data_IF_532637658538
#
_entry.id   IF_532637658538
#
_cell.length_a   1.000
_cell.length_b   1.000
_cell.length_c   1.000
_cell.angle_alpha   90.00
_cell.angle_beta   90.00
_cell.angle_gamma   90.00
#
_symmetry.space_group_name_H-M   'P 1'
#
loop_
_entity.id
_entity.type
_entity.pdbx_description
1 polymer ?
#
# COMPACT_ATOMS: atom_id res chain seq x y z
N UNK A 1 -31.97 -22.25 -7.39
CA UNK A 1 -33.11 -20.57 -7.02
C UNK A 1 -32.60 -19.65 -6.15
N UNK A 2 -31.08 -19.90 -6.09
CA UNK A 2 -30.64 -18.78 -5.27
C UNK A 2 -29.90 -17.56 -6.40
N UNK A 3 -29.31 -17.95 -7.28
CA UNK A 3 -28.98 -16.81 -8.26
C UNK A 3 -30.25 -16.27 -9.16
N UNK A 4 -31.19 -16.04 -8.26
CA UNK A 4 -32.37 -15.10 -9.11
C UNK A 4 -32.42 -14.00 -8.38
N UNK A 5 -32.47 -14.08 -6.78
CA UNK A 5 -32.26 -12.68 -6.47
C UNK A 5 -30.96 -11.62 -6.14
N UNK A 6 -29.58 -12.44 -6.26
CA UNK A 6 -28.94 -11.38 -6.39
C UNK A 6 -28.57 -10.59 -7.51
N UNK A 7 -29.50 -10.72 -8.66
CA UNK A 7 -29.47 -10.37 -9.67
C UNK A 7 -30.42 -9.50 -9.93
N UNK A 8 -31.50 -9.07 -8.96
CA UNK A 8 -32.85 -7.91 -8.96
C UNK A 8 -33.65 -8.59 -9.91
N UNK A 9 -33.84 -10.19 -9.79
CA UNK A 9 -35.38 -10.80 -10.57
C UNK A 9 -36.07 -11.03 -9.68
N UNK A 10 -37.68 -10.92 -9.68
CA UNK A 10 -38.77 -11.20 -9.04
C UNK A 10 -39.08 -12.48 -9.51
N UNK A 11 -39.57 -13.37 -8.62
CA UNK A 11 -39.87 -14.70 -8.97
C UNK A 11 -40.89 -15.44 -10.44
N UNK A 12 -41.20 -14.26 -10.83
CA UNK A 12 -42.15 -14.42 -12.48
C UNK A 12 -41.24 -14.26 -13.56
N UNK A 13 -40.06 -13.91 -12.97
CA UNK A 13 -39.23 -14.12 -14.82
C UNK A 13 -38.90 -15.23 -14.78
N UNK A 14 -39.30 -15.37 -16.24
CA UNK A 14 -39.05 -16.50 -17.11
C UNK A 14 -37.97 -16.28 -18.05
N UNK A 15 -36.96 -17.46 -17.88
CA UNK A 15 -35.11 -16.78 -18.91
C UNK A 15 -35.56 -17.23 -20.57
N UNK A 16 -36.71 -16.68 -20.93
CA UNK A 16 -36.43 -17.19 -22.60
C UNK A 16 -36.38 -15.38 -23.10
N UNK A 17 -35.71 -15.35 -24.34
CA UNK A 17 -34.30 -16.27 -24.72
C UNK A 17 -33.19 -15.52 -23.62
N UNK A 18 -31.77 -16.79 -23.92
CA UNK A 18 -30.28 -16.91 -22.78
C UNK A 18 -30.54 -14.96 -22.53
N UNK A 19 -30.58 -15.09 -21.44
CA UNK A 19 -30.48 -13.32 -21.68
C UNK A 19 -29.14 -12.54 -21.33
N UNK A 20 -28.01 -13.21 -21.33
CA UNK A 20 -26.82 -13.23 -21.17
C UNK A 20 -25.71 -13.59 -22.39
N UNK A 21 -26.01 -14.81 -23.36
CA UNK A 21 -24.93 -15.10 -24.43
C UNK A 21 -23.74 -16.01 -23.65
N UNK A 22 -24.53 -17.23 -22.96
CA UNK A 22 -23.90 -17.83 -22.17
C UNK A 22 -23.24 -19.00 -22.88
N UNK A 23 -23.96 -18.89 -23.99
CA UNK A 23 -22.74 -19.84 -24.91
C UNK A 23 -21.90 -19.14 -25.44
N UNK A 24 -21.84 -17.88 -25.55
CA UNK A 24 -20.97 -17.15 -26.14
C UNK A 24 -19.65 -16.81 -25.25
N UNK A 25 -20.04 -16.94 -24.03
CA UNK A 25 -19.10 -16.63 -22.49
C UNK A 25 -18.34 -17.77 -22.42
N UNK A 26 -18.86 -19.03 -23.03
CA UNK A 26 -18.17 -20.72 -23.00
C UNK A 26 -17.69 -20.70 -23.57
N UNK A 27 -18.19 -20.22 -24.98
CA UNK A 27 -16.83 -20.41 -26.12
C UNK A 27 -15.65 -19.68 -25.57
N UNK A 28 -15.78 -18.20 -25.49
CA UNK A 28 -14.66 -17.69 -25.32
C UNK A 28 -14.03 -18.18 -23.65
N UNK A 29 -14.42 -18.73 -23.21
CA UNK A 29 -13.61 -19.70 -21.91
C UNK A 29 -12.63 -20.66 -22.51
N UNK A 30 -13.32 -21.87 -23.38
CA UNK A 30 -13.00 -22.70 -24.13
C UNK A 30 -11.56 -22.13 -24.72
N UNK A 31 -11.69 -20.85 -25.67
CA UNK A 31 -10.61 -20.28 -25.87
C UNK A 31 -9.23 -20.07 -25.12
N UNK A 32 -9.89 -19.58 -24.71
CA UNK A 32 -9.21 -18.85 -23.34
C UNK A 32 -8.44 -20.25 -22.74
N UNK A 33 -8.62 -20.87 -22.13
CA UNK A 33 -8.30 -22.06 -21.28
C UNK A 33 -7.23 -22.74 -22.65
N UNK A 34 -6.95 -22.72 -23.66
CA UNK A 34 -5.67 -23.13 -24.43
C UNK A 34 -4.79 -22.50 -24.48
N UNK A 35 -4.89 -21.22 -24.20
CA UNK A 35 -3.98 -20.38 -24.58
C UNK A 35 -3.87 -19.99 -22.91
N UNK A 36 -4.07 -20.39 -21.70
CA UNK A 36 -3.66 -20.34 -20.20
C UNK A 36 -4.24 -21.22 -19.43
N UNK A 37 -3.01 -22.29 -19.08
CA UNK A 37 -3.41 -23.60 -18.84
C UNK A 37 -3.55 -22.99 -17.37
N UNK A 38 -4.92 -23.03 -16.79
CA UNK A 38 -5.46 -22.74 -15.23
C UNK A 38 -6.09 -23.96 -14.82
N UNK A 39 -5.52 -24.79 -13.64
CA UNK A 39 -6.38 -25.93 -13.23
C UNK A 39 -7.01 -25.00 -12.61
N UNK A 40 -8.59 -26.53 -13.01
CA UNK A 40 -10.03 -25.69 -12.24
C UNK A 40 -9.94 -26.30 -10.63
N UNK A 41 -9.07 -27.17 -10.48
CA UNK A 41 -9.14 -27.40 -8.59
C UNK A 41 -8.62 -26.99 -8.19
N UNK A 42 -7.90 -25.68 -8.47
CA UNK A 42 -7.58 -24.36 -7.48
C UNK A 42 -8.54 -23.88 -6.78
N UNK A 43 -10.23 -23.91 -7.43
CA UNK A 43 -10.90 -22.96 -7.01
C UNK A 43 -12.10 -24.05 -6.21
N UNK A 44 -11.45 -25.06 -5.84
CA UNK A 44 -12.53 -25.96 -4.47
C UNK A 44 -11.91 -26.08 -3.52
N UNK A 45 -12.16 -24.75 -2.71
CA UNK A 45 -12.53 -25.12 -0.98
C UNK A 45 -11.12 -25.05 0.20
N UNK A 46 -10.37 -24.37 -0.84
CA UNK A 46 -8.97 -24.10 0.23
C UNK A 46 -8.79 -22.49 0.15
N UNK A 47 -8.37 -21.92 0.92
CA UNK A 47 -8.18 -20.65 1.30
C UNK A 47 -7.83 -19.88 0.43
N UNK A 48 -8.13 -18.49 0.45
CA UNK A 48 -7.59 -17.38 -1.01
C UNK A 48 -5.91 -18.00 -1.38
N UNK A 49 -6.41 -17.64 -2.45
CA UNK A 49 -4.82 -17.95 -3.27
C UNK A 49 -3.72 -16.49 -2.34
N UNK A 50 -3.08 -17.37 -1.51
CA UNK A 50 -2.06 -15.91 -1.61
C UNK A 50 -1.03 -15.91 -2.35
N UNK A 51 -1.23 -14.43 -3.38
CA UNK A 51 -0.90 -14.06 -4.60
C UNK A 51 0.52 -14.13 -4.19
N UNK A 52 1.21 -15.15 -5.21
CA UNK A 52 2.81 -15.07 -4.94
C UNK A 52 3.15 -13.31 -5.93
N UNK A 53 3.93 -12.47 -4.58
CA UNK A 53 4.06 -11.57 -4.66
C UNK A 53 5.66 -10.97 -5.06
N UNK A 54 5.67 -12.34 -5.40
CA UNK A 54 7.66 -12.57 -5.36
C UNK A 54 7.93 -12.01 -4.12
N UNK A 55 9.57 -12.00 -4.11
CA UNK A 55 9.73 -12.23 -3.10
C UNK A 55 10.12 -10.11 -2.54
N UNK A 56 9.04 -9.66 -2.56
CA UNK A 56 8.93 -8.33 -1.73
C UNK A 56 8.51 -8.26 -0.43
N UNK A 57 9.01 -7.44 0.40
CA UNK A 57 8.58 -6.52 1.59
C UNK A 57 7.53 -7.21 1.84
N UNK A 58 6.18 -7.82 2.95
CA UNK A 58 5.08 -7.72 3.14
C UNK A 58 4.15 -7.19 3.44
N UNK A 59 5.17 -5.91 4.14
CA UNK A 59 4.36 -4.65 4.42
C UNK A 59 4.30 -3.88 3.03
N UNK A 60 5.22 -4.01 1.77
CA UNK A 60 4.44 -3.28 0.52
C UNK A 60 3.41 -4.08 0.01
N UNK A 61 3.25 -5.03 0.41
CA UNK A 61 1.90 -5.61 -0.34
C UNK A 61 0.50 -4.80 0.50
N UNK A 62 0.54 -4.89 1.51
CA UNK A 62 -0.26 -4.43 2.31
C UNK A 62 -0.60 -2.83 1.84
N UNK A 63 0.30 -1.94 1.70
CA UNK A 63 0.61 -0.59 1.42
C UNK A 63 -0.01 -0.78 0.01
N UNK A 64 0.31 -1.11 -1.29
CA UNK A 64 -0.46 -1.36 -2.27
C UNK A 64 -1.44 -1.80 -2.30
N UNK A 65 -2.66 -2.74 -1.59
CA UNK A 65 -3.77 -2.91 -1.31
C UNK A 65 -4.41 -2.07 -0.88
N UNK A 66 -4.28 -1.45 0.21
CA UNK A 66 -4.53 0.12 0.91
C UNK A 66 -4.69 1.26 -0.09
N UNK A 67 -3.49 1.36 -0.95
CA UNK A 67 -3.39 1.99 -1.87
C UNK A 67 -4.55 1.95 -2.82
N UNK A 68 -5.08 0.82 -3.42
CA UNK A 68 -5.68 0.54 -4.56
C UNK A 68 -7.21 1.27 -3.90
N UNK A 69 -8.11 0.12 -2.46
CA UNK A 69 -8.56 0.18 -1.99
C UNK A 69 -9.03 1.69 -2.18
N UNK A 70 -8.31 2.57 -1.51
CA UNK A 70 -8.88 4.36 -1.29
C UNK A 70 -8.21 5.33 -2.16
N UNK A 71 -7.86 4.61 -3.48
CA UNK A 71 -7.17 5.44 -4.28
C UNK A 71 -8.53 6.47 -4.63
N UNK A 72 -7.57 7.45 -5.29
CA UNK A 72 -8.76 8.38 -5.40
C UNK A 72 -9.44 9.40 -4.21
N UNK A 73 -9.62 8.75 -3.16
CA UNK A 73 -10.21 9.67 -1.96
C UNK A 73 -9.45 10.22 -0.93
N UNK A 74 -9.68 11.47 -0.72
CA UNK A 74 -8.94 12.03 0.28
C UNK A 74 -9.14 11.75 2.13
N UNK A 75 -8.86 12.22 2.46
CA UNK A 75 -9.13 11.87 4.22
C UNK A 75 -10.28 12.21 4.79
N UNK A 76 -10.99 13.45 4.00
CA UNK A 76 -11.91 13.19 4.73
C UNK A 76 -13.62 12.86 3.89
N UNK A 77 -13.10 12.08 2.93
CA UNK A 77 -14.13 10.99 2.42
C UNK A 77 -13.68 9.77 3.03
N UNK A 78 -15.82 9.43 3.24
CA UNK A 78 -15.39 7.78 3.59
C UNK A 78 -15.17 6.94 1.96
N UNK A 79 -14.86 5.74 2.50
CA UNK A 79 -14.26 5.34 3.86
C UNK A 79 -12.94 5.08 4.22
N UNK A 80 -12.05 6.31 3.14
CA UNK A 80 -10.85 6.53 4.31
C UNK A 80 -10.39 7.13 5.31
N UNK A 81 -11.69 8.36 5.83
CA UNK A 81 -11.60 8.80 7.27
C UNK A 81 -11.69 7.83 7.81
N UNK A 82 -12.71 7.17 7.80
CA UNK A 82 -12.62 6.31 8.85
C UNK A 82 -11.87 5.38 9.03
N UNK A 83 -11.28 4.95 7.89
CA UNK A 83 -9.64 3.77 7.82
C UNK A 83 -8.52 4.48 8.80
N UNK A 84 -8.39 6.00 8.61
CA UNK A 84 -7.34 7.11 9.16
C UNK A 84 -7.47 6.34 11.07
N UNK A 85 -8.89 6.57 11.01
CA UNK A 85 -9.36 6.61 12.69
C UNK A 85 -8.70 5.39 13.01
N UNK A 86 -8.76 3.81 12.34
CA UNK A 86 -8.22 2.32 12.77
C UNK A 86 -6.68 2.55 12.52
N UNK A 87 -5.80 3.28 11.64
CA UNK A 87 -4.59 3.37 11.55
C UNK A 87 -3.97 4.09 13.03
N UNK A 88 -4.53 4.86 13.35
CA UNK A 88 -4.44 5.33 15.16
C UNK A 88 -4.33 5.10 16.19
N UNK A 89 -6.07 4.21 15.51
CA UNK A 89 -6.30 3.31 16.87
C UNK A 89 -5.03 2.24 17.33
N UNK A 90 -4.78 1.51 16.04
CA UNK A 90 -3.84 0.34 15.84
C UNK A 90 -2.57 1.02 16.31
N UNK A 91 -1.55 2.41 16.42
CA UNK A 91 -0.56 2.93 16.98
C UNK A 91 -0.85 3.09 18.13
N UNK A 92 -2.05 2.87 18.55
CA UNK A 92 -2.46 3.04 20.56
C UNK A 92 -2.06 4.79 20.52
N UNK A 93 -3.05 5.67 19.47
CA UNK A 93 -3.09 7.05 19.41
C UNK A 93 -4.56 7.28 19.75
N UNK A 94 -4.88 8.22 20.41
CA UNK A 94 -5.60 9.37 19.97
C UNK A 94 -6.44 10.69 18.98
N UNK A 95 -5.03 10.13 18.17
CA UNK A 95 -5.40 11.47 17.28
C UNK A 95 -6.66 10.49 16.20
N UNK A 96 -6.38 11.48 14.87
CA UNK A 96 -7.98 11.41 14.08
C UNK A 96 -7.49 11.88 12.58
N UNK A 97 -8.50 11.76 11.78
CA UNK A 97 -7.53 11.60 10.43
C UNK A 97 -7.57 13.16 10.06
N UNK A 98 -7.78 14.16 11.22
CA UNK A 98 -7.22 15.81 10.97
C UNK A 98 -5.58 15.91 11.39
N UNK A 99 -5.12 15.06 11.64
CA UNK A 99 -4.19 14.88 12.38
C UNK A 99 -3.04 14.23 11.32
N UNK A 100 -1.46 14.58 11.15
CA UNK A 100 -0.99 13.86 10.39
C UNK A 100 -0.69 12.39 10.50
N UNK A 101 -0.98 11.53 9.39
CA UNK A 101 -1.23 10.08 9.22
C UNK A 101 -0.24 9.27 8.80
N UNK A 102 0.83 9.95 8.11
CA UNK A 102 1.55 8.89 7.36
C UNK A 102 2.91 8.04 8.42
N UNK A 103 3.31 8.45 9.13
CA UNK A 103 3.65 7.42 10.07
C UNK A 103 2.41 6.34 10.79
N UNK A 104 0.94 6.60 11.20
CA UNK A 104 0.28 5.96 11.64
C UNK A 104 -0.12 4.50 9.93
N UNK A 105 0.09 5.01 9.05
CA UNK A 105 -0.47 4.31 7.78
C UNK A 105 0.76 3.21 7.72
N UNK A 106 2.25 3.93 8.04
CA UNK A 106 3.33 3.04 7.67
C UNK A 106 3.11 2.03 9.14
N UNK A 107 2.94 2.51 9.95
CA UNK A 107 2.83 1.32 11.01
C UNK A 107 1.69 0.26 11.16
N UNK A 108 0.63 0.73 10.67
CA UNK A 108 -0.54 -0.19 10.22
C UNK A 108 -0.17 -1.46 8.88
N UNK A 109 0.73 -0.63 8.22
CA UNK A 109 0.97 -1.95 7.13
C UNK A 109 1.87 -2.72 7.87
N UNK A 110 3.08 -2.52 8.65
CA UNK A 110 3.63 -3.84 9.61
C UNK A 110 3.13 -4.35 10.31
N UNK A 111 1.94 -3.68 10.90
CA UNK A 111 0.96 -4.17 12.14
C UNK A 111 0.21 -5.85 11.36
N UNK A 112 0.17 -5.60 9.95
CA UNK A 112 -0.76 -6.56 9.11
C UNK A 112 0.49 -7.98 9.09
N UNK A 113 1.58 -7.82 9.22
CA UNK A 113 2.72 -9.11 8.81
C UNK A 113 3.35 -9.06 10.27
N UNK A 114 4.49 -10.42 9.69
CA UNK A 114 4.75 -10.84 11.18
C UNK A 114 5.98 -9.71 11.41
N UNK A 115 5.92 -8.83 11.15
CA UNK A 115 6.91 -7.71 11.53
C UNK A 115 6.51 -6.46 12.52
N UNK A 116 4.96 -6.77 12.90
CA UNK A 116 4.25 -6.37 13.97
C UNK A 116 5.04 -6.14 15.31
N UNK A 117 5.33 -6.51 15.79
CA UNK A 117 6.38 -6.64 17.05
C UNK A 117 7.47 -5.44 16.60
N UNK A 118 8.14 -5.13 15.69
CA UNK A 118 9.31 -3.97 15.38
C UNK A 118 9.01 -2.89 15.50
N UNK A 119 7.60 -2.46 15.22
CA UNK A 119 7.20 -0.42 15.66
C UNK A 119 7.88 -0.34 16.63
N UNK A 120 8.50 1.21 16.56
CA UNK A 120 8.83 2.10 17.12
C UNK A 120 8.07 2.47 18.26
N UNK A 121 9.03 2.86 19.50
CA UNK A 121 8.19 3.97 20.18
C UNK A 121 7.47 5.30 19.34
N UNK A 122 6.77 5.60 20.28
CA UNK A 122 6.01 6.79 19.61
C UNK A 122 5.84 6.92 17.78
N UNK A 123 5.55 5.85 17.12
CA UNK A 123 5.56 5.12 16.00
C UNK A 123 4.21 6.32 14.96
N UNK A 124 3.52 7.04 15.18
CA UNK A 124 2.52 8.77 15.03
C UNK A 124 3.50 9.38 14.68
N UNK A 125 4.97 9.37 15.04
CA UNK A 125 6.02 10.67 14.28
C UNK A 125 6.56 9.67 13.30
N UNK A 126 6.84 10.30 12.04
CA UNK A 126 7.93 10.16 11.26
C UNK A 126 9.01 10.22 11.88
N UNK A 127 9.32 10.79 12.45
CA UNK A 127 11.04 10.54 13.10
C UNK A 127 11.31 9.14 13.98
N UNK A 128 9.77 8.32 14.49
CA UNK A 128 9.91 7.31 14.59
C UNK A 128 11.06 6.35 14.16
N UNK A 129 10.86 6.40 13.09
CA UNK A 129 11.59 5.40 11.94
C UNK A 129 12.82 5.79 11.32
N UNK A 130 13.56 6.53 12.34
CA UNK A 130 14.99 7.36 12.04
C UNK A 130 15.97 6.31 12.62
N UNK A 131 17.15 6.27 12.45
CA UNK A 131 18.09 5.38 13.46
C UNK A 131 17.77 5.64 14.93
N UNK A 132 17.97 4.93 15.91
CA UNK A 132 18.11 5.01 17.35
C UNK A 132 19.03 6.07 17.78
N UNK A 133 18.59 7.18 18.66
CA UNK A 133 18.92 8.22 19.19
C UNK A 133 19.58 9.29 17.99
N UNK A 134 18.71 9.30 16.92
CA UNK A 134 18.59 10.55 15.62
C UNK A 134 18.86 11.90 16.49
N UNK A 135 19.07 13.20 15.68
CA UNK A 135 19.01 14.13 16.49
C UNK A 135 17.29 15.03 16.18
N UNK A 136 17.15 14.08 14.93
CA UNK A 136 15.53 14.38 14.81
C UNK A 136 14.59 13.66 16.12
N UNK A 137 14.68 12.46 16.16
CA UNK A 137 13.96 11.89 17.12
C UNK A 137 14.38 12.07 18.64
N UNK A 138 15.00 12.86 19.22
CA UNK A 138 15.40 13.12 20.19
C UNK A 138 14.76 14.76 20.36
N UNK A 139 14.95 15.53 19.25
CA UNK A 139 14.14 16.50 19.40
C UNK A 139 12.38 16.34 19.50
N UNK A 140 11.77 15.45 19.14
CA UNK A 140 10.96 15.05 19.53
C UNK A 140 10.55 14.14 20.75
N UNK A 141 11.12 14.17 21.57
CA UNK A 141 11.23 13.10 22.98
C UNK A 141 10.95 11.57 22.77
N UNK A 142 11.74 11.20 21.65
CA UNK A 142 11.19 9.95 20.82
C UNK A 142 12.77 9.11 20.96
N UNK A 143 12.89 7.81 20.69
CA UNK A 143 14.65 7.08 20.80
C UNK A 143 14.53 6.82 19.17
N UNK A 144 13.50 6.95 18.20
CA UNK A 144 13.38 6.40 16.77
C UNK A 144 13.93 4.76 16.60
N UNK A 145 14.10 4.27 15.81
CA UNK A 145 13.72 2.51 15.39
C UNK A 145 14.76 1.60 16.10
N UNK A 146 14.50 1.27 17.06
CA UNK A 146 15.42 0.16 18.11
C UNK A 146 15.92 -0.85 17.35
N UNK A 147 14.76 -1.02 16.16
CA UNK A 147 14.65 -2.60 15.17
C UNK A 147 15.42 -2.18 14.16
N UNK A 148 15.85 -0.54 13.33
CA UNK A 148 15.40 -0.06 12.38
C UNK A 148 17.25 -0.51 12.43
N UNK A 149 17.71 -0.30 11.47
CA UNK A 149 19.03 -0.19 10.62
C UNK A 149 18.99 1.03 9.28
N UNK A 150 19.44 1.31 8.82
CA UNK A 150 20.14 2.54 7.77
C UNK A 150 20.50 1.05 6.70
N UNK A 151 19.37 1.68 5.49
CA UNK A 151 19.70 0.85 4.05
C UNK A 151 19.67 1.73 3.33
N UNK A 152 20.28 0.50 2.28
CA UNK A 152 20.38 1.52 0.54
C UNK A 152 18.78 1.27 0.04
N UNK A 153 18.32 2.00 -0.59
CA UNK A 153 17.31 1.76 -1.16
C UNK A 153 17.17 0.79 -2.25
N UNK A 154 15.46 0.02 -1.46
CA UNK A 154 14.80 -0.84 -2.23
C UNK A 154 13.04 -1.04 -1.86
N UNK A 155 12.43 -1.87 -2.97
CA UNK A 155 11.06 -2.32 -3.08
C UNK A 155 10.67 -1.90 -1.40
N UNK A 156 10.09 -1.51 -0.77
CA UNK A 156 9.70 -1.52 1.04
C UNK A 156 11.00 -0.71 1.78
N UNK A 157 11.96 -0.28 1.17
CA UNK A 157 12.96 0.39 2.45
C UNK A 157 11.79 1.52 3.12
N UNK A 158 11.74 2.12 4.42
CA UNK A 158 10.90 3.58 4.92
C UNK A 158 12.07 4.37 4.54
N UNK A 159 11.31 5.18 3.90
CA UNK A 159 11.98 6.67 3.51
C UNK A 159 11.84 7.74 4.28
N UNK A 160 12.39 8.52 5.64
CA UNK A 160 12.00 9.31 5.90
C UNK A 160 12.02 10.82 5.68
N UNK A 161 11.60 11.92 5.75
CA UNK A 161 12.19 12.88 5.20
C UNK A 161 12.14 14.09 6.28
N UNK A 162 13.07 15.36 5.87
CA UNK A 162 13.45 16.45 7.22
C UNK A 162 12.29 16.80 7.76
N UNK A 163 11.21 16.92 6.74
CA UNK A 163 10.09 17.82 6.88
C UNK A 163 8.99 16.98 7.95
N UNK A 164 9.14 15.38 8.23
CA UNK A 164 8.50 15.18 9.34
C UNK A 164 7.26 14.52 8.54
N UNK A 165 7.69 13.68 7.72
CA UNK A 165 7.18 12.86 6.57
C UNK A 165 7.63 11.19 6.61
N UNK A 166 6.94 10.43 6.31
CA UNK A 166 7.43 8.68 6.28
C UNK A 166 6.82 8.25 5.25
N UNK A 167 7.32 7.42 4.44
CA UNK A 167 6.75 6.53 3.24
C UNK A 167 7.41 5.16 2.83
N UNK A 168 7.12 4.35 2.05
CA UNK A 168 7.70 3.47 1.44
C UNK A 168 8.32 3.96 0.38
N UNK A 169 9.70 3.13 -0.17
CA UNK A 169 10.15 3.04 -1.84
C UNK A 169 9.23 2.40 -2.13
N UNK A 170 9.17 2.34 -3.38
CA UNK A 170 8.57 1.11 -4.14
C UNK A 170 8.99 1.32 -5.71
N UNK A 171 9.70 2.13 -6.17
CA UNK A 171 10.52 2.09 -7.38
C UNK A 171 11.24 3.74 -7.26
N UNK A 172 11.31 3.76 -8.87
CA UNK A 172 11.89 5.01 -9.41
C UNK A 172 10.86 5.49 -10.59
N UNK A 173 11.61 7.09 -11.20
CA UNK A 173 10.47 7.70 -12.18
C UNK A 173 11.51 7.00 -13.25
N UNK A 174 10.51 7.17 -14.95
CA UNK A 174 10.75 6.61 -15.98
C UNK A 174 13.03 7.13 -16.24
N UNK A 175 12.98 8.15 -15.88
CA UNK A 175 14.73 8.62 -15.78
C UNK A 175 15.41 7.94 -15.03
N UNK A 176 15.10 7.46 -13.64
CA UNK A 176 15.94 6.73 -13.11
C UNK A 176 16.34 7.76 -11.43
N UNK A 177 16.07 9.32 -11.95
CA UNK A 177 16.63 10.20 -11.27
C UNK A 177 15.76 10.56 -9.99
N UNK A 178 14.93 9.85 -9.52
CA UNK A 178 13.76 10.08 -8.59
C UNK A 178 13.58 8.80 -7.86
N UNK A 179 13.39 8.70 -6.65
CA UNK A 179 12.92 7.42 -5.70
C UNK A 179 10.82 7.74 -6.12
N UNK A 180 10.34 6.89 -6.32
CA UNK A 180 8.83 6.82 -6.19
C UNK A 180 8.82 6.28 -4.91
N UNK A 181 7.89 6.65 -3.58
CA UNK A 181 7.68 6.24 -2.68
C UNK A 181 5.97 6.09 -2.90
N UNK A 182 5.45 5.22 -1.46
CA UNK A 182 4.02 5.06 -1.39
C UNK A 182 4.16 5.24 0.17
N UNK A 183 2.86 6.30 0.32
CA UNK A 183 2.87 6.49 1.61
C UNK A 183 1.22 6.81 1.63
N UNK A 184 0.72 7.68 3.08
CA UNK A 184 -0.33 8.57 3.72
C UNK A 184 -0.17 9.50 3.67
N UNK A 185 -1.00 10.47 4.32
CA UNK A 185 -1.09 11.71 4.28
C UNK A 185 0.24 12.68 3.37
N UNK A 186 -0.14 12.63 2.45
CA UNK A 186 0.40 13.05 0.77
C UNK A 186 -0.60 13.18 -0.34
N UNK A 187 0.50 13.79 -1.05
CA UNK A 187 -0.46 14.33 -2.55
C UNK A 187 -0.74 15.92 -2.69
N UNK A 188 -1.71 16.26 -1.70
CA UNK A 188 -2.51 17.71 -1.74
C UNK A 188 -1.47 18.80 -1.07
N UNK A 189 -1.31 19.63 -1.16
CA UNK A 189 -1.01 20.80 -0.06
C UNK A 189 -1.73 21.14 1.06
N UNK A 190 -3.09 21.07 0.42
CA UNK A 190 -4.29 21.93 1.30
C UNK A 190 -4.31 20.94 2.49
N UNK A 191 -4.30 21.68 3.87
CA UNK A 191 -5.29 21.07 4.31
C UNK A 191 -6.54 20.22 4.88
N UNK A 192 -6.17 19.07 4.66
CA UNK A 192 -7.79 18.18 4.90
C UNK A 192 -7.82 17.37 3.44
N UNK A 193 -6.79 17.60 2.47
CA UNK A 193 -6.95 16.84 1.19
C UNK A 193 -5.83 15.73 0.93
N UNK A 194 -4.61 15.39 2.33
CA UNK A 194 -4.36 14.39 1.94
C UNK A 194 -4.99 13.25 1.27
N UNK A 195 -4.17 12.08 0.81
CA UNK A 195 -4.72 11.27 0.33
C UNK A 195 -3.66 9.41 0.82
N UNK A 196 -4.16 8.54 0.35
CA UNK A 196 -2.86 7.80 0.23
C UNK A 196 -2.42 7.65 -1.54
N UNK A 197 -1.52 8.15 -2.00
CA UNK A 197 -1.03 7.99 -3.49
C UNK A 197 0.73 7.47 -2.83
N UNK A 198 1.18 7.99 -4.56
CA UNK A 198 2.37 7.71 -4.90
C UNK A 198 3.07 9.17 -4.62
N UNK A 199 4.09 9.44 -4.39
CA UNK A 199 5.07 11.07 -4.69
C UNK A 199 6.47 10.75 -5.33
N UNK A 200 7.05 11.27 -4.85
CA UNK A 200 8.63 11.17 -5.97
C UNK A 200 9.45 12.35 -5.61
N UNK A 201 10.45 12.22 -5.09
CA UNK A 201 11.87 12.79 -4.88
C UNK A 201 12.95 12.67 -5.56
N UNK A 202 13.78 13.67 -5.95
CA UNK A 202 15.36 13.95 -6.51
C UNK A 202 16.22 12.55 -5.40
N UNK A 203 17.06 11.42 -6.14
CA UNK A 203 17.78 10.56 -5.41
C UNK A 203 18.56 11.58 -4.81
N UNK A 204 18.91 12.77 -4.74
CA UNK A 204 19.80 13.62 -4.59
C UNK A 204 19.26 14.58 -3.31
N UNK A 205 18.13 14.59 -3.31
CA UNK A 205 17.47 15.80 -2.38
C UNK A 205 18.07 15.79 -1.11
N UNK A 206 17.84 16.95 -0.50
CA UNK A 206 18.57 16.97 0.80
C UNK A 206 17.14 16.93 1.89
N UNK A 207 16.67 16.35 1.36
CA UNK A 207 15.26 16.32 2.07
C UNK A 207 15.06 15.52 2.64
N UNK A 208 15.72 14.20 2.08
CA UNK A 208 15.90 12.63 2.50
C UNK A 208 16.54 12.73 3.40
N UNK A 209 15.99 12.81 4.35
CA UNK A 209 16.65 12.18 6.16
C UNK A 209 17.42 11.21 6.42
N UNK A 210 16.77 10.07 6.12
CA UNK A 210 17.42 8.60 6.13
C UNK A 210 16.33 7.61 5.21
N UNK A 211 17.47 6.39 5.13
CA UNK A 211 16.30 5.52 4.27
C UNK A 211 16.97 4.05 5.00
N UNK A 212 15.38 3.50 5.06
CA UNK A 212 16.01 2.50 6.72
C UNK A 212 14.94 1.41 6.53
N UNK A 213 15.45 0.18 7.06
CA UNK A 213 14.96 -1.41 7.19
C UNK A 213 14.67 -1.91 8.51
N UNK A 214 14.02 -2.82 8.60
CA UNK A 214 14.02 -3.71 9.42
C UNK A 214 15.30 -4.21 10.09
N UNK A 215 16.06 -4.59 11.10
CA UNK A 215 17.71 -4.90 10.93
C UNK A 215 17.48 -6.86 10.97
N UNK A 216 16.05 -7.35 10.83
CA UNK A 216 16.04 -8.62 10.58
C UNK A 216 15.31 -9.09 9.25
N UNK A 217 15.00 -8.09 8.38
CA UNK A 217 14.79 -8.21 6.72
C UNK A 217 16.72 -8.15 5.81
N UNK A 218 16.13 -9.39 5.49
CA UNK A 218 16.98 -9.54 4.17
C UNK A 218 16.87 -9.18 2.70
N UNK A 219 17.40 -8.31 2.51
CA UNK A 219 17.25 -7.46 1.10
C UNK A 219 16.91 -8.41 -0.18
N UNK A 220 16.34 -9.16 -1.13
CA UNK A 220 16.31 -9.67 -2.23
C UNK A 220 16.96 -8.96 -3.40
N UNK A 221 18.07 -9.39 -4.42
CA UNK A 221 18.31 -8.64 -5.14
C UNK A 221 17.47 -8.26 -6.80
N UNK A 222 15.95 -9.22 -6.53
CA UNK A 222 15.19 -8.52 -7.13
C UNK A 222 14.23 -7.13 -6.59
N UNK A 223 14.33 -6.98 -5.01
CA UNK A 223 13.70 -5.51 -4.44
C UNK A 223 14.89 -4.55 -4.86
N UNK A 224 16.23 -4.72 -5.08
CA UNK A 224 17.32 -3.81 -5.17
C UNK A 224 16.85 -3.10 -6.75
N UNK A 225 15.95 -3.85 -7.26
CA UNK A 225 15.97 -3.12 -8.81
C UNK A 225 14.12 -2.57 -8.92
N UNK A 226 14.63 -1.56 -8.83
CA UNK A 226 13.14 -0.34 -8.47
C UNK A 226 12.44 -0.49 -10.03
N UNK A 227 11.18 -0.77 -9.69
CA UNK A 227 10.37 -0.62 -10.78
C UNK A 227 10.22 0.52 -11.42
N UNK A 228 9.67 0.85 -12.71
CA UNK A 228 9.17 2.44 -13.57
C UNK A 228 8.15 2.56 -13.08
N UNK A 229 7.43 4.16 -12.56
CA UNK A 229 6.66 4.72 -12.70
C UNK A 229 6.45 5.90 -13.19
N UNK A 230 5.42 6.38 -13.41
CA UNK A 230 4.75 7.39 -13.86
C UNK A 230 3.81 8.23 -12.78
N UNK A 231 4.13 8.95 -11.54
CA UNK A 231 3.31 9.17 -10.39
C UNK A 231 1.78 9.63 -10.98
N UNK A 232 1.88 10.74 -12.00
CA UNK A 232 1.08 11.13 -12.53
C UNK A 232 -0.36 10.72 -12.95
N UNK A 233 0.49 9.58 -13.96
CA UNK A 233 -0.38 8.56 -14.38
C UNK A 233 -1.14 7.40 -13.47
N UNK A 234 -0.33 6.85 -12.66
CA UNK A 234 -0.25 5.88 -11.11
C UNK A 234 -1.46 6.07 -10.71
N UNK A 235 -1.46 7.50 -10.20
CA UNK A 235 -2.34 8.37 -9.17
C UNK A 235 -3.67 9.05 -9.64
N UNK A 236 -3.99 9.02 -10.97
CA UNK A 236 -5.04 8.94 -11.65
C UNK A 236 -5.88 7.95 -11.71
N UNK A 237 -6.94 8.14 -11.06
CA UNK A 237 -8.14 6.93 -11.01
C UNK A 237 -8.52 5.93 -12.41
N UNK A 238 -7.86 6.48 -13.53
CA UNK A 238 -7.80 5.36 -14.47
C UNK A 238 -6.73 4.69 -14.58
N UNK A 239 -5.74 4.25 -13.72
CA UNK A 239 -4.40 3.36 -13.67
C UNK A 239 -5.19 1.89 -13.52
N UNK A 240 -5.58 1.22 -14.53
CA UNK A 240 -5.95 -0.05 -14.23
C UNK A 240 -4.78 -1.00 -13.73
N UNK A 241 -4.83 -1.61 -13.11
CA UNK A 241 -3.52 -2.65 -12.56
C UNK A 241 -4.25 -4.18 -12.18
#
# INVERSE_FOLDING_TARGET
MQSKILNGYSPGHKDKPDPHGWEKRKEGLRKLKTWFKYDKAVCRGEKELKLDTGNRAPWINIAWEEYNKYKGLIEKQSPLKEKISIYFKESNSKLNYNDPWCAAFVTWCFKQTEYSNIIPEGCTYAFAYTELNSPKAKLRGIRGWLHGEISEPFIGAVIVFNYSHVAFIVGENNDGSKYVYLGGNQGDKRLNHQKICLGSVSKKDSSIYAIMKPKKYKISDDEKKLPKYDVNIENSGNSSR
#
